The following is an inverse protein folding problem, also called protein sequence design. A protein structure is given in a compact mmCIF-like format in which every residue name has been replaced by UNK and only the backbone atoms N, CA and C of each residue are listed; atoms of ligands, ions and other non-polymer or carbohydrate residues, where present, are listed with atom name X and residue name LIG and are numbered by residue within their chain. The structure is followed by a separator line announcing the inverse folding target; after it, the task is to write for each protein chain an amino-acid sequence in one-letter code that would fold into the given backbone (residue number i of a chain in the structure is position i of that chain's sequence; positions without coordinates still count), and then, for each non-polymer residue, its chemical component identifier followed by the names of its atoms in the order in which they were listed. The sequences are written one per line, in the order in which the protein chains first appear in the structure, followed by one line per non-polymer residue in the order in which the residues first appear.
data_IF_408488008662
#
_entry.id   IF_408488008662
#
_cell.length_a   1.000
_cell.length_b   1.000
_cell.length_c   1.000
_cell.angle_alpha   90.00
_cell.angle_beta   90.00
_cell.angle_gamma   90.00
#
_symmetry.space_group_name_H-M   'P 1'
#
loop_
_entity.id
_entity.type
_entity.pdbx_description
1 polymer ?
#
# COMPACT_ATOMS: atom_id res chain seq x y z
N UNK A 1 -14.81 -2.78 4.67
CA UNK A 1 -13.50 -2.94 3.87
C UNK A 1 -12.75 -2.09 4.74
N UNK A 2 -10.64 -3.15 4.68
CA UNK A 2 -10.18 -2.21 5.53
C UNK A 2 -9.14 -1.67 5.09
N UNK A 3 -8.78 -0.53 5.31
CA UNK A 3 -7.27 -0.25 4.15
C UNK A 3 -5.79 -0.13 5.35
N UNK A 4 -4.70 -0.60 4.82
CA UNK A 4 -3.75 -0.89 5.01
C UNK A 4 -2.29 -0.40 4.24
N UNK A 5 -1.78 0.75 4.84
CA UNK A 5 -0.65 1.45 4.01
C UNK A 5 0.65 0.34 4.39
N UNK A 6 2.06 0.44 3.76
CA UNK A 6 2.79 -0.23 3.87
C UNK A 6 3.76 0.67 3.39
N UNK A 7 4.97 0.89 4.33
CA UNK A 7 6.17 1.64 3.77
C UNK A 7 7.09 1.06 4.56
N UNK A 8 8.61 1.47 3.86
CA UNK A 8 9.83 0.80 4.34
C UNK A 8 9.80 1.68 5.66
N UNK A 9 9.33 2.88 5.65
CA UNK A 9 10.02 3.72 6.83
C UNK A 9 9.84 3.54 8.53
N UNK A 10 10.32 3.41 9.37
CA UNK A 10 10.22 3.34 10.90
C UNK A 10 9.07 3.10 11.27
N UNK A 11 8.67 2.63 12.05
CA UNK A 11 7.08 2.70 12.96
C UNK A 11 6.83 4.29 13.41
N UNK A 12 8.08 4.94 13.91
CA UNK A 12 7.97 6.57 14.40
C UNK A 12 7.68 7.18 13.38
N UNK A 13 8.51 7.21 12.54
CA UNK A 13 7.94 7.85 11.37
C UNK A 13 6.72 7.93 10.74
N UNK A 14 5.96 7.14 10.75
CA UNK A 14 4.80 6.91 10.35
C UNK A 14 3.71 6.87 10.90
N UNK A 15 4.16 7.00 12.50
CA UNK A 15 3.39 7.63 13.61
C UNK A 15 3.39 8.92 13.49
N UNK A 16 4.61 9.69 13.19
CA UNK A 16 4.62 10.71 13.09
C UNK A 16 3.72 11.82 11.79
N UNK A 17 3.87 11.17 10.56
CA UNK A 17 3.14 11.25 9.53
C UNK A 17 1.56 11.19 9.68
N UNK A 18 0.88 9.75 10.52
CA UNK A 18 -0.23 9.60 10.67
C UNK A 18 -1.08 10.76 11.43
N UNK A 19 0.04 11.32 12.57
CA UNK A 19 -0.37 12.35 13.51
C UNK A 19 -0.26 13.58 13.08
N UNK A 20 0.02 14.22 12.23
CA UNK A 20 0.59 15.27 11.37
C UNK A 20 -0.63 15.46 10.37
N UNK A 21 -1.11 14.03 9.41
CA UNK A 21 -2.35 14.62 8.80
C UNK A 21 -3.51 14.11 8.76
N UNK A 22 -3.64 13.59 10.09
CA UNK A 22 -4.75 13.36 10.81
C UNK A 22 -5.52 11.64 10.18
N UNK A 23 -4.26 10.83 10.02
CA UNK A 23 -4.75 9.55 8.88
C UNK A 23 -5.23 8.73 10.14
N UNK A 24 -6.08 7.74 9.99
CA UNK A 24 -6.68 6.95 10.75
C UNK A 24 -6.06 5.49 10.17
N UNK A 25 -6.23 5.54 9.49
CA UNK A 25 -5.79 4.12 8.79
C UNK A 25 -4.73 3.26 9.25
N UNK A 26 -4.69 1.99 9.12
CA UNK A 26 -3.32 1.20 9.56
C UNK A 26 -2.15 1.32 8.67
N UNK A 27 -1.02 1.53 9.34
CA UNK A 27 0.60 2.28 8.36
C UNK A 27 0.98 0.57 9.44
N UNK A 28 2.21 0.45 8.43
CA UNK A 28 3.01 -1.00 8.98
C UNK A 28 4.37 -0.16 8.48
N UNK A 29 5.15 -1.24 9.11
CA UNK A 29 6.52 -0.60 8.39
C UNK A 29 7.23 -2.23 8.36
N UNK A 30 7.46 -1.77 7.63
CA UNK A 30 8.51 -2.64 5.88
C UNK A 30 9.90 -2.40 6.66
N UNK A 31 10.79 -2.46 7.93
CA UNK A 31 11.99 -1.87 7.65
C UNK A 31 13.38 -2.34 7.03
N UNK A 32 13.20 -3.94 6.48
CA UNK A 32 13.90 -4.71 6.19
C UNK A 32 13.34 -5.24 4.73
N UNK A 33 12.61 -4.56 4.43
CA UNK A 33 11.98 -4.37 2.76
C UNK A 33 11.39 -5.90 2.69
N UNK A 34 10.84 -7.10 3.64
CA UNK A 34 10.89 -8.50 3.11
C UNK A 34 9.66 -8.26 2.89
N UNK A 35 8.96 -7.61 2.89
CA UNK A 35 7.28 -8.01 2.13
C UNK A 35 7.75 -7.41 0.34
N UNK A 36 8.17 -6.24 0.57
CA UNK A 36 8.23 -5.58 -0.67
C UNK A 36 9.03 -6.32 -1.75
N UNK A 37 9.78 -6.91 -0.98
CA UNK A 37 10.57 -8.43 -1.65
C UNK A 37 9.69 -9.12 -2.40
N UNK A 38 8.67 -9.68 -1.31
CA UNK A 38 7.78 -11.23 -1.87
C UNK A 38 7.08 -10.63 -2.94
N UNK A 39 6.89 -9.40 -2.86
CA UNK A 39 5.80 -9.01 -4.06
C UNK A 39 6.52 -8.14 -4.79
N UNK A 40 8.00 -8.25 -4.99
CA UNK A 40 8.38 -8.25 -6.31
C UNK A 40 8.37 -6.47 -6.48
N UNK A 41 8.32 -5.71 -5.64
CA UNK A 41 8.40 -4.13 -5.64
C UNK A 41 9.16 -3.16 -4.93
N UNK A 42 10.79 -4.06 -4.84
CA UNK A 42 12.06 -3.41 -4.12
C UNK A 42 12.45 -2.59 -5.27
N UNK A 43 12.81 -1.49 -5.22
CA UNK A 43 13.48 -0.42 -5.57
C UNK A 43 14.55 0.03 -5.06
N UNK A 44 15.80 -0.65 -6.14
CA UNK A 44 17.19 -0.29 -5.11
C UNK A 44 17.37 0.70 -5.56
N UNK A 45 17.73 1.59 -4.41
CA UNK A 45 18.72 2.59 -4.43
C UNK A 45 17.37 3.66 -4.48
N UNK A 46 16.34 3.52 -4.74
CA UNK A 46 15.03 4.59 -5.70
C UNK A 46 14.78 5.29 -4.89
N UNK A 47 15.69 6.09 -3.66
CA UNK A 47 15.08 7.04 -3.03
C UNK A 47 15.90 7.98 -2.79
N UNK A 48 15.11 9.39 -2.44
CA UNK A 48 16.58 10.71 -2.49
C UNK A 48 17.83 10.67 -1.79
N UNK A 49 18.19 9.78 -0.79
CA UNK A 49 19.54 9.47 -0.06
C UNK A 49 19.82 7.89 -0.87
N UNK A 50 19.73 7.47 -1.72
CA UNK A 50 19.85 6.17 -2.23
C UNK A 50 19.54 5.03 -1.66
N UNK A 51 18.84 5.21 -0.54
CA UNK A 51 18.13 4.32 0.22
C UNK A 51 17.03 3.48 -0.75
N UNK A 52 16.84 1.88 -0.42
CA UNK A 52 15.62 0.98 -1.33
C UNK A 52 14.41 1.25 -0.77
N UNK A 53 13.74 1.73 -1.36
CA UNK A 53 11.89 1.66 -1.65
C UNK A 53 11.25 0.98 -1.91
N UNK A 54 9.88 0.87 -1.81
CA UNK A 54 9.07 0.47 -2.45
C UNK A 54 8.42 1.16 -3.64
N UNK A 55 8.36 0.24 -4.87
CA UNK A 55 7.66 0.58 -6.00
C UNK A 55 6.06 1.10 -5.39
N UNK A 56 5.71 1.82 -6.41
CA UNK A 56 3.92 1.91 -5.56
C UNK A 56 3.34 0.73 -6.24
N UNK A 57 1.76 0.63 -5.36
CA UNK A 57 1.29 -0.47 -5.85
C UNK A 57 -0.14 -0.67 -4.82
N UNK A 58 -1.07 -0.86 -5.39
CA UNK A 58 -2.08 -1.27 -4.76
C UNK A 58 -2.74 -2.45 -4.75
N UNK A 59 -3.54 -3.38 -3.83
CA UNK A 59 -3.60 -4.88 -3.96
C UNK A 59 -5.51 -4.95 -3.30
N UNK A 60 -6.13 -5.66 -3.96
CA UNK A 60 -7.48 -5.67 -3.45
C UNK A 60 -7.71 -7.08 -2.78
N UNK A 61 -7.21 -7.75 -1.83
CA UNK A 61 -7.62 -9.08 -0.91
C UNK A 61 -8.64 -9.35 -0.77
N UNK A 62 -9.51 -10.26 -1.03
CA UNK A 62 -10.87 -10.61 0.02
C UNK A 62 -10.60 -11.15 1.30
N UNK A 63 -11.53 -11.09 1.68
CA UNK A 63 -11.66 -12.44 3.05
C UNK A 63 -11.58 -13.57 3.06
N UNK A 64 -10.84 -13.78 1.92
CA UNK A 64 -10.23 -15.27 2.14
C UNK A 64 -8.82 -15.13 1.61
N UNK A 65 -7.86 -14.22 1.64
CA UNK A 65 -6.88 -14.24 1.53
C UNK A 65 -6.54 -13.79 -0.25
N UNK A 66 -7.37 -13.78 -0.77
CA UNK A 66 -6.94 -13.83 -2.41
C UNK A 66 -6.69 -12.10 -2.88
N UNK A 67 -6.05 -12.63 -3.63
CA UNK A 67 -5.66 -10.98 -4.41
C UNK A 67 -6.87 -10.78 -5.88
N UNK A 68 -7.49 -9.67 -5.37
CA UNK A 68 -8.86 -9.90 -6.43
C UNK A 68 -7.89 -9.11 -7.29
N UNK A 69 -7.67 -7.78 -7.08
CA UNK A 69 -7.26 -6.92 -8.24
C UNK A 69 -5.66 -6.49 -7.62
N UNK A 70 -4.73 -6.06 -8.89
CA UNK A 70 -3.59 -5.31 -8.55
C UNK A 70 -3.13 -4.11 -9.46
N UNK A 71 -2.67 -3.13 -8.82
CA UNK A 71 -1.96 -2.16 -9.72
C UNK A 71 -0.45 -1.97 -9.39
N UNK A 72 0.15 -2.52 -10.37
CA UNK A 72 1.72 -1.92 -10.23
C UNK A 72 2.00 -1.31 -10.68
N UNK A 73 2.81 0.07 -10.39
CA UNK A 73 3.17 1.20 -11.03
C UNK A 73 4.79 1.13 -11.39
N UNK A 74 4.89 1.32 -12.69
CA UNK A 74 6.64 1.10 -13.24
C UNK A 74 7.43 1.95 -12.62
N UNK A 75 6.66 3.45 -12.11
CA UNK A 75 7.57 4.36 -10.75
C UNK A 75 7.32 4.70 -10.27
N UNK A 76 8.15 5.55 -8.79
CA UNK A 76 7.10 5.89 -8.00
C UNK A 76 6.40 6.96 -8.42
N UNK A 77 6.26 7.99 -9.66
CA UNK A 77 5.26 8.85 -10.07
C UNK A 77 4.44 8.57 -10.45
N UNK A 78 4.03 7.07 -10.67
CA UNK A 78 2.33 6.94 -11.85
C UNK A 78 1.26 5.73 -10.25
N UNK A 79 0.36 6.40 -10.18
CA UNK A 79 -0.43 6.25 -8.93
C UNK A 79 -1.32 5.69 -9.48
N UNK A 80 -2.38 4.42 -8.74
CA UNK A 80 -3.77 4.67 -9.06
C UNK A 80 -4.63 5.40 -8.55
N UNK A 81 -5.55 6.13 -9.22
CA UNK A 81 -6.69 7.47 -8.82
C UNK A 81 -7.15 6.58 -8.16
N UNK A 82 -8.03 6.97 -7.01
CA UNK A 82 -8.76 6.12 -5.71
C UNK A 82 -10.25 6.46 -6.29
N UNK A 83 -10.43 7.08 -7.69
CA UNK A 83 -11.68 6.81 -8.19
C UNK A 83 -11.94 5.10 -8.84
N UNK A 84 -10.76 4.56 -9.15
CA UNK A 84 -10.43 3.73 -10.29
C UNK A 84 -10.20 2.46 -9.32
N UNK A 85 -10.10 2.96 -8.09
CA UNK A 85 -9.92 1.80 -6.68
C UNK A 85 -11.38 1.72 -6.84
N UNK A 86 -11.88 2.96 -6.53
CA UNK A 86 -13.69 3.13 -6.01
C UNK A 86 -14.12 1.77 -6.72
N UNK A 87 -14.06 2.03 -8.30
CA UNK A 87 -15.10 1.30 -9.02
C UNK A 87 -14.31 0.31 -9.43
N UNK A 88 -13.36 -0.45 -9.16
CA UNK A 88 -12.65 -2.09 -9.04
C UNK A 88 -13.72 -2.39 -7.54
N UNK A 89 -13.47 -1.78 -6.16
CA UNK A 89 -14.17 -2.75 -5.28
C UNK A 89 -15.72 -2.28 -5.35
N UNK A 90 -16.46 -1.67 -6.34
CA UNK A 90 -17.56 -1.87 -6.91
C UNK A 90 -18.22 -3.14 -7.39
N UNK A 91 -17.18 -3.27 -8.48
CA UNK A 91 -17.85 -4.08 -9.64
C UNK A 91 -17.44 -5.53 -9.41
N UNK A 92 -16.28 -5.71 -8.73
CA UNK A 92 -16.19 -7.29 -7.39
C UNK A 92 -16.55 -7.08 -6.21
N UNK A 93 -18.28 -6.38 -6.24
CA UNK A 93 -18.74 -6.96 -4.73
C UNK A 93 -18.57 -6.56 -3.76
N UNK A 94 -16.81 -6.14 -3.03
CA UNK A 94 -16.39 -6.13 -1.80
C UNK A 94 -16.81 -4.98 -0.87
N UNK A 95 -17.36 -4.13 -1.70
CA UNK A 95 -17.65 -2.94 -0.88
C UNK A 95 -18.87 -3.27 0.33
N UNK A 96 -19.23 -4.74 -0.12
CA UNK A 96 -20.44 -5.23 0.91
C UNK A 96 -19.74 -6.32 1.86
N UNK A 97 -18.24 -5.99 1.69
CA UNK A 97 -17.50 -7.09 2.65
C UNK A 97 -17.87 -6.09 3.95
N UNK A 98 -17.64 -6.64 5.47
CA UNK A 98 -17.80 -6.12 6.64
C UNK A 98 -16.44 -5.90 6.63
N UNK A 99 -16.75 -4.43 7.74
CA UNK A 99 -15.14 -3.81 7.98
C UNK A 99 -14.66 -4.70 8.80
N UNK A 100 -13.39 -4.18 9.12
CA UNK A 100 -12.54 -4.70 9.90
C UNK A 100 -12.34 -3.89 11.44
#
# INVERSE_FOLDING_TARGET
MRLIAISVDPPETNREHCRKQGYTITFLSDTHSEVIRRYDLLHEKGGPASEDISRPAEFLVDAGGKVRWANLAPSIAVRARPEEIVKVIDDLGLAAARPY
#
